data_IF_643765659642
#
_entry.id   IF_643765659642
#
_cell.length_a   1.000
_cell.length_b   1.000
_cell.length_c   1.000
_cell.angle_alpha   90.00
_cell.angle_beta   90.00
_cell.angle_gamma   90.00
#
_symmetry.space_group_name_H-M   'P 1'
#
loop_
_entity.id
_entity.type
_entity.pdbx_description
1 polymer ?
#
# COMPACT_ATOMS: atom_id res chain seq x y z
N UNK A 1 3.00 -5.29 -8.08
CA UNK A 1 3.62 -6.76 -8.78
C UNK A 1 5.16 -7.46 -8.08
N UNK A 2 5.86 -6.24 -8.01
CA UNK A 2 7.24 -7.13 -7.98
C UNK A 2 6.82 -7.29 -6.72
N UNK A 3 6.77 -6.33 -5.56
CA UNK A 3 6.93 -6.57 -3.70
C UNK A 3 5.76 -7.82 -3.79
N UNK A 4 4.68 -7.75 -3.87
CA UNK A 4 3.82 -8.80 -3.95
C UNK A 4 3.94 -10.00 -4.51
N UNK A 5 5.19 -10.36 -5.56
CA UNK A 5 5.72 -11.73 -5.30
C UNK A 5 6.65 -12.09 -4.53
N UNK A 6 7.46 -10.94 -3.98
CA UNK A 6 8.36 -10.96 -2.75
C UNK A 6 7.71 -11.64 -1.73
N UNK A 7 6.39 -10.45 -1.25
CA UNK A 7 5.57 -11.04 -0.11
C UNK A 7 4.85 -12.49 -0.53
N UNK A 8 4.99 -13.19 -1.71
CA UNK A 8 3.95 -14.77 -2.13
C UNK A 8 5.63 -15.57 -1.91
N UNK A 9 6.99 -15.14 -2.13
CA UNK A 9 8.15 -15.74 -2.00
C UNK A 9 8.40 -15.92 -0.06
N UNK A 10 8.28 -15.28 0.15
CA UNK A 10 8.40 -14.98 1.62
C UNK A 10 7.57 -15.92 2.38
N UNK A 11 6.64 -15.80 1.98
CA UNK A 11 5.25 -16.48 2.55
C UNK A 11 5.26 -17.97 2.48
N UNK A 12 5.69 -18.14 0.81
CA UNK A 12 6.27 -19.52 0.57
C UNK A 12 7.25 -20.36 1.65
N UNK A 13 8.32 -19.78 1.71
CA UNK A 13 9.41 -20.42 2.62
C UNK A 13 8.96 -20.12 4.21
N UNK A 14 8.40 -19.02 4.43
CA UNK A 14 7.83 -19.23 5.87
C UNK A 14 7.58 -20.97 6.11
N UNK A 15 6.69 -21.16 5.72
CA UNK A 15 6.06 -22.69 5.10
C UNK A 15 6.59 -23.86 5.57
N UNK A 16 7.63 -23.27 4.75
CA UNK A 16 8.87 -24.74 4.62
C UNK A 16 9.68 -24.38 5.47
N UNK A 17 9.95 -23.54 6.11
CA UNK A 17 10.76 -23.27 7.42
C UNK A 17 9.75 -23.67 8.43
N UNK A 18 8.69 -23.86 8.67
CA UNK A 18 7.54 -24.13 9.58
C UNK A 18 7.77 -25.51 9.67
N UNK A 19 7.47 -26.28 8.78
CA UNK A 19 7.56 -27.58 8.16
C UNK A 19 9.02 -28.32 8.29
N UNK A 20 10.30 -27.81 8.12
CA UNK A 20 11.25 -28.27 8.82
C UNK A 20 11.60 -28.24 10.43
N UNK A 21 11.03 -27.45 10.91
CA UNK A 21 10.81 -27.56 12.32
C UNK A 21 10.01 -28.55 12.94
N UNK A 22 8.94 -28.61 12.35
CA UNK A 22 7.94 -29.79 13.04
C UNK A 22 8.57 -31.33 12.56
N UNK A 23 9.59 -31.36 11.39
CA UNK A 23 10.43 -32.53 11.14
C UNK A 23 11.03 -32.71 11.64
N UNK A 24 11.40 -31.76 12.55
CA UNK A 24 12.81 -32.59 13.36
C UNK A 24 14.23 -32.27 12.59
N UNK A 25 14.50 -31.96 11.07
CA UNK A 25 15.11 -32.16 10.76
C UNK A 25 16.41 -30.30 10.22
N UNK A 26 17.57 -31.32 10.86
CA UNK A 26 18.11 -30.18 11.44
C UNK A 26 19.26 -29.74 10.12
N UNK A 27 18.92 -30.36 9.04
CA UNK A 27 20.36 -30.45 7.79
C UNK A 27 19.20 -29.35 6.97
N UNK A 28 18.37 -29.85 7.05
CA UNK A 28 16.84 -28.62 5.79
C UNK A 28 16.43 -27.85 6.82
N UNK A 29 16.75 -27.54 7.63
CA UNK A 29 16.81 -26.40 8.67
C UNK A 29 17.33 -25.49 8.21
N UNK A 30 19.30 -25.78 8.47
CA UNK A 30 20.38 -25.04 7.91
C UNK A 30 20.14 -24.72 6.57
N UNK A 31 19.52 -25.34 5.27
CA UNK A 31 19.42 -25.01 3.75
C UNK A 31 18.70 -24.04 4.20
N UNK A 32 16.89 -23.80 4.39
CA UNK A 32 16.29 -22.84 4.32
C UNK A 32 17.22 -21.43 5.40
N UNK A 33 17.66 -21.47 6.55
CA UNK A 33 18.53 -20.39 6.41
C UNK A 33 19.32 -19.28 5.37
N UNK A 34 19.76 -20.45 4.82
CA UNK A 34 20.73 -19.46 3.55
C UNK A 34 20.22 -19.57 2.62
N UNK A 35 18.59 -20.00 2.57
CA UNK A 35 17.69 -19.66 1.47
C UNK A 35 16.93 -18.32 1.62
N UNK A 36 17.18 -18.06 2.94
CA UNK A 36 16.49 -16.59 3.28
C UNK A 36 16.98 -15.35 2.83
N UNK A 37 18.26 -15.88 3.04
CA UNK A 37 19.27 -14.57 2.88
C UNK A 37 18.90 -13.85 1.10
N UNK A 38 19.06 -14.34 0.34
CA UNK A 38 18.27 -13.63 -1.15
C UNK A 38 16.79 -13.15 -0.76
N UNK A 39 15.99 -13.89 -0.28
CA UNK A 39 14.50 -13.88 -0.04
C UNK A 39 14.75 -12.24 0.54
N UNK A 40 15.36 -11.91 1.95
CA UNK A 40 15.34 -10.94 2.55
C UNK A 40 15.41 -9.66 2.15
N UNK A 41 17.16 -9.77 1.49
CA UNK A 41 17.50 -8.71 0.21
C UNK A 41 16.46 -8.44 -0.72
N UNK A 42 16.10 -9.07 -1.36
CA UNK A 42 14.63 -8.79 -2.51
C UNK A 42 13.58 -8.02 -1.88
N UNK A 43 13.28 -8.63 -0.78
CA UNK A 43 12.03 -7.98 0.08
C UNK A 43 12.64 -6.63 0.54
N UNK A 44 14.01 -6.06 1.52
CA UNK A 44 14.12 -4.77 1.22
C UNK A 44 14.34 -4.05 0.23
N UNK A 45 14.86 -4.27 -0.58
CA UNK A 45 15.47 -3.91 -1.71
C UNK A 45 13.80 -3.01 -2.39
N UNK A 46 13.15 -4.19 -2.42
CA UNK A 46 11.82 -3.99 -3.00
C UNK A 46 10.93 -2.91 -1.96
N UNK A 47 10.81 -3.53 -1.25
CA UNK A 47 10.52 -2.31 -0.30
C UNK A 47 10.84 -0.93 -0.04
N UNK A 48 12.54 -0.40 -0.58
CA UNK A 48 13.00 1.03 -0.29
C UNK A 48 12.72 1.17 -1.88
N UNK A 49 12.90 0.77 -2.93
CA UNK A 49 12.31 1.45 -4.12
C UNK A 49 11.08 1.28 -4.51
N UNK A 50 10.38 0.57 -4.26
CA UNK A 50 8.94 1.36 -3.93
C UNK A 50 8.65 2.63 -2.86
N UNK A 51 8.91 2.51 -2.18
CA UNK A 51 8.91 4.08 -1.25
C UNK A 51 9.65 5.24 -2.18
N UNK A 52 10.85 4.63 -2.60
CA UNK A 52 11.24 5.99 -3.64
C UNK A 52 10.76 6.22 -4.66
N UNK A 53 10.20 5.22 -5.44
CA UNK A 53 9.13 5.70 -6.54
C UNK A 53 7.60 6.24 -6.46
N UNK A 54 7.35 5.75 -5.17
CA UNK A 54 6.16 6.56 -4.39
C UNK A 54 6.30 7.99 -4.67
N UNK A 55 7.16 8.61 -3.75
CA UNK A 55 7.65 9.52 -3.31
C UNK A 55 8.08 10.13 -4.58
N UNK A 56 8.72 9.77 -5.40
CA UNK A 56 9.07 10.53 -6.91
C UNK A 56 7.67 10.91 -7.73
N UNK A 57 6.70 10.01 -7.76
CA UNK A 57 5.61 10.22 -8.58
C UNK A 57 4.57 11.41 -7.97
N UNK A 58 4.41 11.07 -6.12
CA UNK A 58 3.91 11.94 -5.75
C UNK A 58 4.81 13.51 -5.95
N UNK A 59 5.40 13.72 -5.54
CA UNK A 59 6.41 15.22 -6.03
C UNK A 59 5.42 15.74 -7.64
N UNK A 60 6.13 14.63 -8.61
CA UNK A 60 5.37 15.21 -10.03
C UNK A 60 3.81 15.73 -9.67
N UNK A 61 3.37 14.77 -9.21
CA UNK A 61 1.68 14.91 -9.83
C UNK A 61 1.49 16.14 -8.52
N UNK A 62 1.99 16.46 -7.74
CA UNK A 62 1.98 18.00 -6.50
C UNK A 62 2.28 18.94 -7.44
N UNK A 63 3.77 19.11 -8.59
CA UNK A 63 3.91 20.17 -9.61
C UNK A 63 2.66 20.00 -10.62
N UNK A 64 1.83 18.93 -11.08
CA UNK A 64 1.19 19.45 -12.28
C UNK A 64 -0.06 19.93 -11.63
N UNK A 65 -0.58 19.24 -10.39
CA UNK A 65 -2.08 20.08 -10.00
C UNK A 65 -1.61 21.17 -9.44
N UNK A 66 -0.70 21.91 -8.90
CA UNK A 66 -0.24 23.21 -8.57
C UNK A 66 -0.49 24.05 -9.69
N UNK A 67 0.34 23.81 -10.56
CA UNK A 67 0.26 24.61 -11.86
C UNK A 67 -1.06 23.93 -12.60
N UNK A 68 -2.13 23.58 -12.57
CA UNK A 68 -3.10 23.21 -13.11
C UNK A 68 -4.29 24.57 -12.88
N UNK A 69 -4.30 24.47 -11.07
CA UNK A 69 -4.96 25.22 -9.85
C UNK A 69 -4.13 26.56 -10.16
N UNK A 70 -3.55 26.59 -10.51
CA UNK A 70 -2.76 28.51 -10.22
C UNK A 70 -3.34 29.06 -12.02
N UNK A 71 -3.12 28.31 -12.77
CA UNK A 71 -3.47 28.52 -14.00
C UNK A 71 -5.08 29.32 -14.06
N UNK A 72 -6.05 28.59 -13.31
CA UNK A 72 -7.54 28.85 -13.08
C UNK A 72 -7.25 29.91 -12.98
N UNK A 73 -6.66 30.06 -11.74
CA UNK A 73 -6.94 31.22 -10.45
C UNK A 73 -6.41 32.31 -11.25
N UNK A 74 -6.00 32.41 -12.02
CA UNK A 74 -4.86 33.28 -12.73
C UNK A 74 -5.69 34.02 -13.76
N UNK A 75 -6.44 33.01 -14.54
CA UNK A 75 -6.97 32.76 -15.46
C UNK A 75 -8.25 33.75 -15.83
N UNK A 76 -8.99 33.31 -14.38
CA UNK A 76 -10.41 34.49 -14.41
C UNK A 76 -10.75 35.41 -13.72
N UNK A 77 -9.46 35.98 -13.41
CA UNK A 77 -9.36 37.31 -12.48
C UNK A 77 -10.05 37.50 -11.29
N UNK A 78 -10.43 35.68 -10.24
CA UNK A 78 -10.68 35.61 -9.57
C UNK A 78 -10.36 36.29 -7.95
N UNK A 79 -8.62 36.53 -7.87
CA UNK A 79 -8.11 37.63 -7.60
C UNK A 79 -8.57 38.68 -7.04
N UNK A 80 -9.05 39.76 -8.07
CA UNK A 80 -9.64 41.01 -7.82
C UNK A 80 -10.94 40.82 -7.72
N UNK A 81 -11.75 40.01 -7.57
CA UNK A 81 -13.47 39.48 -7.26
C UNK A 81 -12.75 38.71 -5.31
N UNK A 82 -12.34 38.48 -5.26
CA UNK A 82 -11.48 37.51 -4.31
C UNK A 82 -11.52 38.98 -3.28
N UNK A 83 -10.44 39.79 -3.47
CA UNK A 83 -10.00 40.64 -2.81
C UNK A 83 -11.05 41.89 -2.27
N UNK A 84 -12.14 42.07 -3.46
CA UNK A 84 -13.42 42.40 -3.51
C UNK A 84 -14.29 42.28 -2.39
N UNK A 85 -14.11 40.70 -2.02
CA UNK A 85 -15.45 40.04 -1.52
C UNK A 85 -14.29 39.79 0.13
N UNK A 86 -13.32 40.29 0.35
CA UNK A 86 -12.68 39.93 1.50
C UNK A 86 -12.18 38.42 2.45
N UNK A 87 -11.44 38.26 0.71
CA UNK A 87 -10.86 36.87 0.85
C UNK A 87 -9.48 37.43 2.02
N UNK A 88 -9.48 36.19 2.87
CA UNK A 88 -8.48 36.34 3.64
C UNK A 88 -6.78 36.54 2.83
N UNK A 89 -6.20 37.32 3.40
CA UNK A 89 -5.22 37.63 3.06
C UNK A 89 -4.03 35.83 2.55
N UNK A 90 -3.81 34.70 2.80
CA UNK A 90 -3.51 34.02 3.05
C UNK A 90 -3.69 32.63 2.27
N UNK A 91 -4.72 33.14 1.13
CA UNK A 91 -5.99 32.44 0.15
C UNK A 91 -4.94 31.69 -0.49
N UNK A 92 -3.45 32.44 -1.13
CA UNK A 92 -2.63 31.33 -1.66
C UNK A 92 -2.01 30.26 -1.14
N UNK A 93 -1.65 30.58 -0.08
CA UNK A 93 -0.86 29.92 1.17
C UNK A 93 -2.15 28.76 1.06
N UNK A 94 -3.35 29.00 1.62
CA UNK A 94 -4.53 27.78 0.99
C UNK A 94 -4.51 26.93 0.49
N UNK A 95 -4.62 27.87 -0.54
CA UNK A 95 -4.87 27.12 -1.92
C UNK A 95 -3.83 26.05 -2.26
N UNK A 96 -2.40 26.35 -1.92
CA UNK A 96 -1.20 25.27 -2.20
C UNK A 96 -1.37 24.38 -1.44
N UNK A 97 -1.55 24.43 -0.09
CA UNK A 97 -1.95 23.64 1.17
C UNK A 97 -3.12 22.80 0.76
N UNK A 98 -4.42 22.86 0.44
CA UNK A 98 -5.60 22.20 0.18
C UNK A 98 -5.06 21.56 -1.03
N UNK A 99 -4.33 21.83 -2.08
CA UNK A 99 -4.31 21.25 -3.69
C UNK A 99 -3.05 19.89 -3.36
N UNK A 100 -2.56 19.97 -2.16
CA UNK A 100 -1.17 19.52 -1.66
C UNK A 100 -1.99 18.03 -1.18
N UNK A 101 -2.86 18.27 -0.06
CA UNK A 101 -3.41 17.97 0.62
C UNK A 101 -4.47 16.74 -0.23
N UNK A 102 -5.34 17.28 -0.63
CA UNK A 102 -6.04 17.05 -1.86
C UNK A 102 -5.46 16.18 -2.56
N UNK A 103 -4.17 16.42 -3.61
CA UNK A 103 -3.74 15.13 -4.13
C UNK A 103 -2.82 14.42 -3.56
N UNK A 104 -2.12 14.19 -2.59
CA UNK A 104 -1.30 13.28 -2.05
C UNK A 104 -2.77 12.05 -1.35
N UNK A 105 -3.78 12.54 -0.61
CA UNK A 105 -4.95 11.86 -0.26
C UNK A 105 -5.63 10.82 -1.57
N UNK A 106 -5.60 11.70 -2.68
CA UNK A 106 -6.98 11.03 -3.54
C UNK A 106 -5.30 9.77 -3.84
N UNK A 107 -4.25 10.40 -4.26
CA UNK A 107 -3.23 9.48 -5.04
C UNK A 107 -2.99 8.09 -3.71
N UNK A 108 -2.73 8.23 -2.67
CA UNK A 108 -2.87 7.16 -1.41
C UNK A 108 -4.02 6.43 -1.06
N UNK A 109 -5.34 6.83 -1.58
CA UNK A 109 -6.38 6.03 -1.53
C UNK A 109 -6.41 4.89 -2.53
N UNK A 110 -5.83 5.69 -4.40
CA UNK A 110 -5.87 4.89 -5.03
C UNK A 110 -4.98 3.78 -5.20
N UNK A 111 -3.38 4.44 -4.97
CA UNK A 111 -2.82 3.14 -5.09
C UNK A 111 -2.71 1.92 -3.72
N UNK A 112 -3.21 3.02 -2.46
CA UNK A 112 -3.65 1.74 -1.39
C UNK A 112 -4.64 0.99 -2.00
N UNK A 113 -5.67 1.06 -2.55
CA UNK A 113 -6.62 0.53 -3.22
C UNK A 113 -6.48 -0.74 -4.11
N UNK A 114 -5.49 -0.38 -4.44
CA UNK A 114 -5.23 -1.00 -6.02
C UNK A 114 -3.85 -2.08 -5.63
N UNK A 115 -3.61 -1.87 -4.49
CA UNK A 115 -2.16 -2.39 -3.94
C UNK A 115 -2.60 -3.64 -2.68
N UNK A 116 -3.81 -3.60 -2.33
CA UNK A 116 -4.81 -4.52 -1.34
C UNK A 116 -5.96 -4.94 -2.38
N UNK A 117 -6.00 -4.82 -3.90
CA UNK A 117 -6.61 -5.58 -4.56
C UNK A 117 -5.89 -7.06 -5.18
N UNK A 118 -4.24 -5.98 -5.35
CA UNK A 118 -3.43 -7.04 -6.17
C UNK A 118 -2.91 -7.94 -5.00
N UNK A 119 -2.77 -7.74 -3.55
CA UNK A 119 -2.27 -8.19 -2.60
C UNK A 119 -3.48 -9.83 -2.21
N UNK A 120 -4.61 -9.18 -2.20
CA UNK A 120 -5.70 -10.21 -1.99
C UNK A 120 -5.96 -11.09 -3.36
N UNK A 121 -5.80 -10.48 -5.03
CA UNK A 121 -5.58 -11.37 -5.92
C UNK A 121 -4.71 -12.56 -5.89
N UNK A 122 -3.41 -12.38 -4.95
CA UNK A 122 -2.71 -13.15 -5.27
C UNK A 122 -2.38 -14.18 -3.93
N UNK A 123 -2.49 -13.42 -3.00
CA UNK A 123 -2.46 -14.05 -1.41
C UNK A 123 -3.49 -15.04 -1.57
N UNK A 124 -4.68 -14.66 -1.55
CA UNK A 124 -5.64 -15.64 -1.84
C UNK A 124 -5.83 -16.67 -2.06
N UNK A 125 -5.73 -17.08 -3.26
CA UNK A 125 -5.36 -18.40 -3.76
C UNK A 125 -4.47 -19.04 -3.29
N UNK A 126 -3.27 -18.05 -2.84
CA UNK A 126 -1.99 -19.13 -2.33
C UNK A 126 -2.74 -19.77 -0.69
N UNK A 127 -3.24 -18.64 -0.21
CA UNK A 127 -3.94 -19.05 1.10
C UNK A 127 -4.85 -20.15 1.44
N UNK A 128 -5.72 -20.60 0.38
CA UNK A 128 -6.50 -21.26 0.17
C UNK A 128 -5.87 -22.92 0.04
N UNK A 129 -5.04 -22.35 -1.21
CA UNK A 129 -4.52 -23.83 -1.47
C UNK A 129 -3.59 -24.88 -0.43
N UNK A 130 -3.25 -23.78 0.70
CA UNK A 130 -1.95 -24.27 1.80
C UNK A 130 -3.09 -24.68 2.74
N UNK A 131 -4.78 -23.76 3.18
CA UNK A 131 -5.30 -24.74 4.23
C UNK A 131 -5.98 -25.30 3.50
N UNK A 132 -5.80 -26.53 4.72
CA UNK A 132 -6.23 -28.15 4.27
C UNK A 132 -8.09 -28.19 4.17
N UNK A 133 -8.74 -26.99 4.86
CA UNK A 133 -9.98 -27.32 5.70
C UNK A 133 -10.78 -26.16 5.30
N UNK A 134 -12.01 -26.11 4.46
CA UNK A 134 -12.79 -25.19 4.21
C UNK A 134 -13.58 -24.85 5.75
N UNK A 135 -13.68 -25.68 6.74
CA UNK A 135 -14.14 -25.27 8.16
C UNK A 135 -13.55 -24.32 8.62
N UNK A 136 -12.08 -24.12 8.16
CA UNK A 136 -11.48 -22.93 9.36
C UNK A 136 -11.94 -21.19 8.73
N UNK A 137 -12.24 -21.67 6.91
CA UNK A 137 -12.93 -19.82 6.74
C UNK A 137 -13.83 -19.81 7.08
N UNK A 138 -15.13 -20.37 6.88
CA UNK A 138 -16.59 -20.28 7.84
C UNK A 138 -16.45 -20.14 9.23
N UNK A 139 -15.67 -20.73 9.82
CA UNK A 139 -15.23 -20.55 11.50
C UNK A 139 -14.93 -18.98 11.52
N UNK A 140 -14.33 -18.45 11.28
CA UNK A 140 -13.49 -17.16 10.88
C UNK A 140 -14.28 -16.31 10.50
N UNK A 141 -14.98 -16.46 9.52
CA UNK A 141 -15.88 -15.60 8.72
C UNK A 141 -17.31 -15.49 9.77
N UNK A 142 -17.92 -16.67 10.38
CA UNK A 142 -18.74 -16.80 11.59
C UNK A 142 -18.00 -15.57 12.69
N UNK A 143 -17.12 -15.90 12.91
CA UNK A 143 -16.30 -14.85 14.46
C UNK A 143 -16.52 -13.69 14.02
N UNK A 144 -15.95 -13.64 12.81
CA UNK A 144 -15.44 -11.93 12.80
C UNK A 144 -17.67 -11.15 12.16
N UNK A 145 -18.32 -11.89 12.02
CA UNK A 145 -19.81 -11.60 11.35
C UNK A 145 -20.18 -11.04 13.47
N UNK A 146 -20.14 -12.70 14.21
CA UNK A 146 -20.26 -12.23 15.82
C UNK A 146 -19.60 -11.08 16.24
N UNK A 147 -18.45 -10.79 16.41
CA UNK A 147 -17.49 -9.62 16.45
C UNK A 147 -18.05 -8.38 16.33
N UNK A 148 -18.76 -8.31 15.23
CA UNK A 148 -19.38 -7.06 14.44
C UNK A 148 -21.09 -6.77 15.22
N UNK A 149 -21.46 -7.66 15.73
CA UNK A 149 -22.72 -7.80 16.20
C UNK A 149 -22.34 -7.70 17.54
N UNK A 150 -21.31 -8.14 18.41
CA UNK A 150 -21.41 -7.52 19.42
C UNK A 150 -20.73 -6.51 19.88
N UNK A 151 -20.14 -5.62 19.31
CA UNK A 151 -19.56 -4.25 19.06
C UNK A 151 -20.71 -3.26 19.06
#
# INVERSE_FOLDING_TARGET
CFAVHVDLALSQWRNAFLGTLQARDAVAFQAQLWDFAPIALASTLSAVYGGYLATMWDLRWREELTRDFLGMWLERRTYYRASLAGAPDNFDQRLVEDTAIFASSSRGLLCGAAEALVRLAVLGPALVRLSPTPLVWQLCGALSLLSSLVA
#
